data_IF_475064267960
#
_entry.id   IF_475064267960
#
_cell.length_a   1.000
_cell.length_b   1.000
_cell.length_c   1.000
_cell.angle_alpha   90.00
_cell.angle_beta   90.00
_cell.angle_gamma   90.00
#
_symmetry.space_group_name_H-M   'P 1'
#
loop_
_entity.id
_entity.type
_entity.pdbx_description
1 polymer ?
#
# COMPACT_ATOMS: atom_id res chain seq x y z
N UNK A 1 -18.96 1.89 8.71
CA UNK A 1 -19.15 0.08 8.24
C UNK A 1 -18.33 -0.17 6.98
N UNK A 2 -17.16 -0.69 6.84
CA UNK A 2 -16.38 -0.87 5.53
C UNK A 2 -16.19 -1.92 5.47
N UNK A 3 -16.07 -2.89 6.62
CA UNK A 3 -15.98 -4.32 6.74
C UNK A 3 -17.16 -4.79 5.52
N UNK A 4 -18.18 -4.58 5.35
CA UNK A 4 -18.82 -4.95 4.09
C UNK A 4 -18.13 -4.60 2.66
N UNK A 5 -18.09 -3.57 2.45
CA UNK A 5 -17.33 -3.29 0.73
C UNK A 5 -15.98 -4.19 0.44
N UNK A 6 -15.12 -3.87 1.20
CA UNK A 6 -14.09 -5.24 1.26
C UNK A 6 -14.50 -6.74 0.84
N UNK A 7 -15.50 -7.39 2.27
CA UNK A 7 -16.24 -8.56 1.23
C UNK A 7 -16.73 -8.77 0.60
N UNK A 8 -18.09 -8.01 0.27
CA UNK A 8 -18.52 -7.72 -1.05
C UNK A 8 -17.52 -7.69 -2.56
N UNK A 9 -16.53 -7.02 -2.04
CA UNK A 9 -15.41 -6.99 -3.45
C UNK A 9 -14.98 -8.62 -3.57
N UNK A 10 -14.80 -9.20 -2.30
CA UNK A 10 -13.79 -10.72 -2.49
C UNK A 10 -14.94 -11.96 -3.15
N UNK A 11 -16.73 -11.42 -2.25
CA UNK A 11 -17.29 -12.28 -2.80
C UNK A 11 -17.99 -12.37 -4.12
N UNK A 12 -17.84 -11.08 -5.06
CA UNK A 12 -17.49 -10.82 -6.25
C UNK A 12 -16.89 -11.09 -7.34
N UNK A 13 -15.52 -11.51 -6.92
CA UNK A 13 -14.17 -12.25 -7.56
C UNK A 13 -14.67 -13.47 -7.61
N UNK A 14 -15.54 -14.30 -6.46
CA UNK A 14 -15.81 -15.67 -6.37
C UNK A 14 -16.93 -16.36 -6.84
N UNK A 15 -17.86 -15.73 -6.99
CA UNK A 15 -19.06 -16.05 -7.87
C UNK A 15 -18.89 -16.36 -9.09
N UNK A 16 -18.59 -15.38 -10.26
CA UNK A 16 -18.96 -15.59 -11.50
C UNK A 16 -17.56 -14.97 -12.16
N UNK A 17 -17.24 -15.45 -13.36
CA UNK A 17 -16.28 -15.51 -14.69
C UNK A 17 -15.99 -14.50 -14.36
N UNK A 18 -14.96 -13.69 -13.87
CA UNK A 18 -14.42 -12.17 -14.53
C UNK A 18 -15.37 -11.19 -13.25
N UNK A 19 -14.98 -10.55 -13.10
CA UNK A 19 -15.54 -9.12 -11.91
C UNK A 19 -15.58 -7.59 -13.16
N UNK A 20 -16.59 -7.14 -13.85
CA UNK A 20 -16.27 -5.96 -14.33
C UNK A 20 -16.09 -5.13 -13.67
N UNK A 21 -14.60 -3.95 -13.88
CA UNK A 21 -14.25 -2.98 -13.59
C UNK A 21 -15.28 -1.90 -13.41
N UNK A 22 -16.50 -1.89 -13.66
CA UNK A 22 -17.37 -0.69 -13.39
C UNK A 22 -18.27 -1.01 -12.05
N UNK A 23 -17.93 -1.87 -11.53
CA UNK A 23 -18.86 -3.09 -10.39
C UNK A 23 -17.47 -2.48 -9.42
N UNK A 24 -16.81 -2.96 -9.79
CA UNK A 24 -15.33 -2.57 -8.13
C UNK A 24 -15.45 -0.86 -8.47
N UNK A 25 -15.59 -0.33 -9.53
CA UNK A 25 -15.51 1.38 -9.27
C UNK A 25 -16.68 2.30 -8.66
N UNK A 26 -18.02 1.01 -8.67
CA UNK A 26 -19.25 1.54 -7.76
C UNK A 26 -18.65 1.17 -6.58
N UNK A 27 -18.12 0.17 -5.90
CA UNK A 27 -17.83 -0.20 -4.46
C UNK A 27 -16.86 0.70 -4.02
N UNK A 28 -15.77 1.27 -4.84
CA UNK A 28 -15.09 2.18 -4.77
C UNK A 28 -15.59 3.22 -4.24
N UNK A 29 -16.52 4.00 -4.94
CA UNK A 29 -16.89 5.06 -4.80
C UNK A 29 -17.72 5.16 -3.56
N UNK A 30 -18.21 4.37 -3.30
CA UNK A 30 -19.07 4.36 -1.95
C UNK A 30 -17.95 4.52 -0.85
N UNK A 31 -16.62 4.36 -0.67
CA UNK A 31 -15.71 4.67 0.07
C UNK A 31 -15.25 6.13 0.07
N UNK A 32 -15.36 6.59 1.31
CA UNK A 32 -15.19 8.23 1.60
C UNK A 32 -13.61 8.35 0.92
N UNK A 33 -12.81 7.84 0.94
CA UNK A 33 -11.66 8.04 1.06
C UNK A 33 -10.69 7.05 -0.10
N UNK A 34 -10.95 7.27 -1.23
CA UNK A 34 -10.16 5.84 -2.08
C UNK A 34 -8.56 6.92 -2.57
N UNK A 35 -7.85 6.31 -2.43
CA UNK A 35 -6.29 7.16 -3.06
C UNK A 35 -5.66 6.11 -3.87
N UNK A 36 -5.60 6.26 -5.32
CA UNK A 36 -4.73 5.39 -6.50
C UNK A 36 -3.54 6.13 -5.68
N UNK A 37 -2.77 5.17 -5.86
CA UNK A 37 -1.20 5.49 -5.50
C UNK A 37 -0.37 5.32 -7.04
N UNK A 38 -0.79 4.62 -7.75
CA UNK A 38 -0.46 4.65 -8.86
C UNK A 38 -1.19 3.42 -10.07
N UNK A 39 -0.75 3.92 -11.06
CA UNK A 39 -1.37 2.89 -12.12
C UNK A 39 0.24 2.55 -13.24
N UNK A 40 0.91 1.98 -13.08
CA UNK A 40 1.71 1.72 -14.13
C UNK A 40 1.50 0.57 -15.25
N UNK A 41 1.91 0.86 -15.90
CA UNK A 41 1.59 0.27 -17.51
C UNK A 41 3.32 -0.58 -18.22
N UNK A 42 3.18 -1.67 -18.85
CA UNK A 42 4.79 -1.60 -19.44
C UNK A 42 3.87 -2.71 -20.29
N UNK A 43 4.30 -2.67 -21.54
CA UNK A 43 4.60 -3.69 -22.83
C UNK A 43 5.62 -4.55 -22.47
N UNK A 44 5.80 -5.69 -23.29
CA UNK A 44 6.68 -6.87 -23.57
C UNK A 44 6.24 -7.70 -24.17
N UNK A 45 7.28 -8.59 -24.84
CA UNK A 45 7.49 -9.76 -25.35
C UNK A 45 7.30 -11.03 -24.20
N UNK A 46 6.31 -11.99 -24.86
CA UNK A 46 6.01 -13.24 -24.18
C UNK A 46 7.55 -13.93 -23.78
N UNK A 47 7.91 -14.40 -22.64
CA UNK A 47 8.88 -14.76 -22.07
C UNK A 47 9.72 -13.30 -21.61
N UNK A 48 9.68 -12.21 -21.84
CA UNK A 48 10.63 -11.42 -21.99
C UNK A 48 10.30 -10.95 -20.44
N UNK A 49 11.02 -10.14 -19.86
CA UNK A 49 11.27 -9.55 -18.90
C UNK A 49 10.91 -7.66 -18.75
N UNK A 50 9.81 -7.56 -17.96
CA UNK A 50 9.70 -5.75 -18.07
C UNK A 50 9.50 -5.64 -16.85
N UNK A 51 10.47 -4.49 -16.67
CA UNK A 51 10.25 -3.64 -15.20
C UNK A 51 9.71 -1.99 -15.83
N UNK A 52 9.33 -1.42 -14.59
CA UNK A 52 9.21 0.28 -14.57
C UNK A 52 8.90 0.20 -12.73
N UNK A 53 10.12 1.26 -13.01
CA UNK A 53 10.37 2.25 -11.67
C UNK A 53 9.78 3.62 -11.84
N UNK A 54 8.89 3.83 -10.73
CA UNK A 54 8.63 5.16 -10.78
C UNK A 54 9.15 5.62 -9.33
N UNK A 55 10.42 5.88 -8.63
CA UNK A 55 10.92 6.08 -7.66
C UNK A 55 11.27 7.22 -7.66
N UNK A 56 11.95 7.81 -6.31
CA UNK A 56 12.15 8.68 -5.80
C UNK A 56 13.23 8.54 -4.52
N UNK A 57 13.86 9.54 -4.62
CA UNK A 57 15.28 8.74 -3.11
C UNK A 57 15.00 9.87 -2.02
N UNK A 58 14.82 8.98 -1.00
CA UNK A 58 14.82 9.97 0.11
C UNK A 58 15.95 9.87 1.05
N UNK A 59 16.72 10.92 1.74
CA UNK A 59 17.92 10.68 2.06
C UNK A 59 17.03 10.10 3.76
N UNK A 60 17.71 9.12 3.97
CA UNK A 60 17.74 8.48 5.57
C UNK A 60 18.93 8.24 6.52
N UNK A 61 18.89 8.83 7.88
CA UNK A 61 19.65 8.97 8.86
C UNK A 61 20.45 7.52 9.56
N UNK A 62 21.03 6.77 9.02
CA UNK A 62 21.50 5.65 10.01
C UNK A 62 22.45 5.86 11.26
N UNK A 63 22.09 5.49 12.83
CA UNK A 63 22.98 6.33 13.84
C UNK A 63 23.94 4.58 13.47
N UNK A 64 25.31 5.26 13.15
CA UNK A 64 26.55 4.12 13.51
C UNK A 64 27.54 4.12 15.13
N UNK A 65 26.22 3.58 15.54
CA UNK A 65 26.55 3.06 17.28
C UNK A 65 26.89 4.73 17.83
N UNK A 66 27.22 4.42 18.95
CA UNK A 66 27.80 5.36 20.34
C UNK A 66 29.52 4.95 20.52
N UNK A 67 30.31 6.16 19.97
CA UNK A 67 31.62 5.63 20.75
C UNK A 67 31.98 5.53 21.83
N UNK A 68 33.28 4.61 22.68
CA UNK A 68 33.92 5.11 23.66
C UNK A 68 33.48 6.48 24.73
N UNK A 69 33.99 7.40 23.74
CA UNK A 69 33.55 8.96 24.01
C UNK A 69 32.62 8.96 23.84
N UNK A 70 31.31 8.96 24.12
CA UNK A 70 29.80 9.02 23.97
C UNK A 70 29.33 9.98 22.62
N UNK A 71 30.33 10.03 21.62
CA UNK A 71 30.09 10.30 19.81
C UNK A 71 29.42 9.56 19.57
N UNK A 72 28.24 9.44 17.88
CA UNK A 72 27.57 8.70 17.55
C UNK A 72 27.78 9.13 16.69
N UNK A 73 27.94 8.23 15.62
CA UNK A 73 28.38 8.48 13.77
C UNK A 73 26.54 8.47 13.55
N UNK A 74 26.82 8.91 12.45
CA UNK A 74 25.38 9.14 11.56
C UNK A 74 25.67 9.03 10.11
N UNK A 75 25.76 7.49 9.36
CA UNK A 75 25.41 7.90 7.93
C UNK A 75 24.36 7.80 7.07
N UNK A 76 24.48 8.90 6.28
CA UNK A 76 23.47 9.21 5.37
C UNK A 76 23.30 8.47 4.34
N UNK A 77 22.56 7.56 4.11
CA UNK A 77 21.77 6.47 3.28
C UNK A 77 20.75 6.87 2.50
N UNK A 78 20.66 6.84 1.01
CA UNK A 78 19.45 6.96 0.20
C UNK A 78 18.58 5.87 0.39
N UNK A 79 17.20 6.02 0.52
CA UNK A 79 15.99 4.94 0.50
C UNK A 79 14.99 5.26 -0.70
N UNK A 80 15.37 4.16 -1.94
CA UNK A 80 13.68 4.75 -2.89
C UNK A 80 12.38 4.49 -2.72
N UNK A 81 11.59 5.16 -2.71
CA UNK A 81 10.50 5.57 -2.61
C UNK A 81 9.16 5.87 -3.15
N UNK A 82 8.48 4.33 -4.04
CA UNK A 82 7.55 4.66 -5.20
C UNK A 82 7.17 3.23 -5.38
N UNK A 83 6.82 3.49 -7.00
CA UNK A 83 6.03 1.73 -7.28
C UNK A 83 6.98 1.49 -7.95
N UNK A 84 7.07 0.24 -7.81
CA UNK A 84 7.98 -0.85 -8.52
C UNK A 84 7.14 -2.13 -9.06
N UNK A 85 7.06 -2.18 -10.48
CA UNK A 85 6.06 -3.22 -10.83
C UNK A 85 7.73 -3.96 -12.05
N UNK A 86 7.59 -5.53 -11.88
CA UNK A 86 8.15 -6.29 -12.52
C UNK A 86 7.25 -7.64 -13.35
N UNK A 87 7.44 -7.62 -14.38
CA UNK A 87 6.03 -8.76 -14.55
C UNK A 87 7.16 -9.74 -16.31
N UNK A 88 6.97 -10.76 -15.87
CA UNK A 88 7.24 -12.19 -17.06
C UNK A 88 6.12 -12.24 -17.54
N UNK A 89 5.08 -12.18 -18.89
CA UNK A 89 4.41 -12.78 -19.22
C UNK A 89 4.38 -14.02 -20.09
N UNK A 90 3.60 -15.07 -20.16
CA UNK A 90 3.74 -16.23 -20.89
C UNK A 90 2.35 -16.35 -21.46
N UNK A 91 2.13 -17.00 -22.54
CA UNK A 91 1.21 -17.45 -23.37
C UNK A 91 0.50 -18.84 -22.75
N UNK A 92 -0.43 -19.59 -22.61
CA UNK A 92 -0.84 -20.38 -22.35
C UNK A 92 -1.76 -21.17 -22.92
N UNK A 93 -2.09 -22.05 -24.13
CA UNK A 93 -2.85 -22.60 -24.89
C UNK A 93 -3.03 -21.13 -26.03
N UNK A 94 -4.90 -21.18 -26.10
CA UNK A 94 -5.09 -20.29 -27.18
C UNK A 94 -5.43 -19.01 -26.69
N UNK A 95 -5.85 -18.95 -25.14
CA UNK A 95 -6.64 -17.55 -24.79
C UNK A 95 -6.24 -17.55 -23.29
N UNK A 96 -5.01 -17.84 -22.65
CA UNK A 96 -4.57 -17.82 -21.60
C UNK A 96 -3.59 -17.15 -20.77
N UNK A 97 -3.06 -15.99 -20.38
CA UNK A 97 -1.99 -15.28 -19.91
C UNK A 97 -1.31 -15.95 -18.56
N UNK A 98 -0.35 -16.68 -18.30
CA UNK A 98 0.12 -16.83 -17.45
C UNK A 98 1.19 -15.19 -17.04
N UNK A 99 0.98 -14.64 -15.70
CA UNK A 99 1.39 -13.68 -15.48
C UNK A 99 2.66 -14.00 -14.24
N UNK A 100 3.66 -13.95 -14.16
CA UNK A 100 4.74 -13.75 -12.71
C UNK A 100 4.97 -12.31 -12.40
N UNK A 101 3.76 -11.88 -11.86
CA UNK A 101 4.33 -10.31 -11.53
C UNK A 101 4.78 -10.06 -9.90
N UNK A 102 6.07 -9.21 -9.92
CA UNK A 102 6.63 -9.03 -8.00
C UNK A 102 5.98 -6.96 -8.89
N UNK A 103 5.01 -6.25 -7.39
CA UNK A 103 4.51 -5.29 -7.40
C UNK A 103 4.93 -4.98 -6.01
N UNK A 104 5.32 -3.41 -6.23
CA UNK A 104 5.98 -2.92 -4.46
C UNK A 104 5.28 -1.59 -4.89
N UNK A 105 4.50 -0.58 -3.94
CA UNK A 105 4.47 0.62 -3.81
C UNK A 105 4.70 1.05 -2.41
N UNK A 106 6.04 2.17 -2.39
CA UNK A 106 5.96 2.54 -0.95
C UNK A 106 5.75 4.24 -0.66
N UNK A 107 5.71 4.62 0.43
CA UNK A 107 5.23 5.96 0.35
C UNK A 107 5.62 6.98 1.32
N UNK A 108 6.31 7.81 1.83
CA UNK A 108 6.32 8.68 3.12
C UNK A 108 5.19 8.76 3.68
N UNK A 109 5.18 8.16 4.86
CA UNK A 109 4.39 7.95 6.00
C UNK A 109 4.42 8.84 7.01
N UNK A 110 5.12 9.83 7.32
CA UNK A 110 5.12 10.62 8.22
C UNK A 110 6.40 10.69 8.66
N UNK A 111 6.84 11.52 9.61
CA UNK A 111 8.49 11.29 10.08
C UNK A 111 8.21 11.07 11.68
N UNK A 112 9.25 9.65 12.12
CA UNK A 112 8.98 9.24 13.03
C UNK A 112 10.26 9.02 14.36
N UNK A 113 11.31 9.33 14.16
CA UNK A 113 12.47 9.46 14.67
C UNK A 113 13.16 10.77 14.61
N UNK A 114 12.87 11.90 15.44
CA UNK A 114 13.98 12.55 15.87
C UNK A 114 15.39 13.10 16.50
N UNK A 115 16.16 12.91 16.05
CA UNK A 115 17.52 13.04 16.79
C UNK A 115 17.83 14.44 17.03
N UNK A 116 18.03 14.53 17.94
CA UNK A 116 19.21 16.41 18.35
C UNK A 116 20.09 16.21 18.23
N UNK A 117 20.75 16.86 17.20
CA UNK A 117 22.32 16.70 17.09
C UNK A 117 23.22 17.75 18.36
N UNK A 118 24.51 17.51 18.57
CA UNK A 118 25.22 18.22 19.67
C UNK A 118 25.03 19.90 19.56
N UNK A 119 24.07 20.01 18.88
CA UNK A 119 24.53 21.41 18.57
C UNK A 119 22.93 22.24 17.98
N UNK A 120 22.09 20.96 19.07
CA UNK A 120 20.21 21.69 18.85
C UNK A 120 19.77 21.49 17.63
N UNK A 121 20.52 20.73 16.15
CA UNK A 121 19.85 20.52 14.98
C UNK A 121 19.04 19.66 15.43
N UNK A 122 17.90 19.28 14.94
CA UNK A 122 16.78 18.04 14.89
C UNK A 122 16.75 17.79 13.74
N UNK A 123 17.47 16.21 13.49
CA UNK A 123 17.23 15.48 12.23
C UNK A 123 16.24 14.69 12.34
N UNK A 124 15.06 14.71 11.35
CA UNK A 124 14.67 13.50 11.63
C UNK A 124 13.88 12.71 10.23
N UNK A 125 13.96 10.96 10.57
CA UNK A 125 13.73 10.31 9.77
C UNK A 125 12.23 10.19 9.42
N UNK A 126 11.99 9.89 7.85
CA UNK A 126 10.93 9.74 7.42
C UNK A 126 10.43 8.65 7.77
N UNK A 127 8.99 8.04 8.04
CA UNK A 127 8.03 6.70 8.15
C UNK A 127 8.34 6.33 6.55
N UNK A 128 8.47 5.11 5.60
CA UNK A 128 8.58 4.83 4.60
C UNK A 128 7.44 3.47 4.75
N UNK A 129 6.51 3.82 4.70
CA UNK A 129 5.11 2.52 4.33
C UNK A 129 5.42 1.56 2.84
N UNK A 130 5.57 0.47 3.03
CA UNK A 130 6.13 -0.18 1.87
C UNK A 130 4.96 -1.32 1.55
N UNK A 131 4.35 -1.77 1.25
CA UNK A 131 3.35 -2.90 0.40
C UNK A 131 3.89 -3.31 -0.89
N UNK A 132 3.79 -4.84 -0.83
CA UNK A 132 4.21 -5.49 -2.12
C UNK A 132 2.95 -6.91 -2.10
N UNK A 133 3.22 -7.65 -3.26
CA UNK A 133 2.43 -8.46 -4.06
C UNK A 133 3.42 -9.25 -4.78
N UNK A 134 3.61 -10.65 -4.34
CA UNK A 134 4.43 -11.59 -5.33
C UNK A 134 3.42 -12.55 -5.50
N UNK A 135 3.24 -12.88 -6.92
CA UNK A 135 2.35 -14.33 -7.52
C UNK A 135 2.43 -14.40 -8.74
N UNK A 136 2.00 -15.30 -8.90
CA UNK A 136 1.92 -16.18 -10.46
C UNK A 136 0.37 -16.24 -10.36
N UNK A 137 0.04 -15.63 -11.64
CA UNK A 137 -1.89 -15.60 -12.26
C UNK A 137 -2.06 -16.45 -13.12
N UNK A 138 -2.92 -17.05 -13.32
CA UNK A 138 -3.54 -17.46 -15.04
C UNK A 138 -4.53 -16.64 -15.24
N UNK A 139 -4.98 -16.04 -16.33
CA UNK A 139 -5.93 -14.97 -16.42
C UNK A 139 -6.18 -14.74 -18.32
N UNK A 140 -7.42 -14.42 -18.87
CA UNK A 140 -7.40 -14.14 -19.83
C UNK A 140 -7.57 -12.69 -20.24
N UNK A 141 -6.69 -12.11 -21.58
CA UNK A 141 -6.74 -11.37 -22.19
C UNK A 141 -7.68 -9.83 -21.67
N UNK A 142 -7.37 -8.97 -21.20
CA UNK A 142 -8.84 -8.15 -20.70
C UNK A 142 -9.28 -8.01 -19.37
N UNK A 143 -9.55 -9.27 -18.80
CA UNK A 143 -10.17 -9.55 -17.37
C UNK A 143 -9.12 -8.77 -16.35
N UNK A 144 -9.74 -8.00 -15.53
CA UNK A 144 -9.21 -7.16 -14.45
C UNK A 144 -8.80 -8.78 -13.10
N UNK A 145 -8.21 -8.71 -12.04
CA UNK A 145 -8.19 -9.62 -11.15
C UNK A 145 -7.10 -9.19 -10.11
N UNK A 146 -7.92 -9.15 -8.81
CA UNK A 146 -7.21 -8.87 -7.41
C UNK A 146 -6.25 -9.78 -7.51
N UNK A 147 -4.84 -9.79 -7.25
CA UNK A 147 -4.08 -10.57 -6.87
C UNK A 147 -3.30 -10.53 -5.20
N UNK A 148 -4.06 -9.53 -4.60
CA UNK A 148 -3.81 -9.73 -3.57
C UNK A 148 -4.40 -8.26 -2.93
N UNK A 149 -4.39 -8.02 -1.49
CA UNK A 149 -4.89 -7.31 -0.47
C UNK A 149 -4.82 -7.06 0.84
N UNK A 150 -4.13 -6.03 1.68
CA UNK A 150 -3.81 -5.78 2.98
C UNK A 150 -4.94 -5.27 3.49
N UNK A 151 -5.54 -5.29 4.89
CA UNK A 151 -6.14 -4.85 5.68
C UNK A 151 -5.92 -4.57 6.85
N UNK A 152 -5.11 -3.46 7.34
CA UNK A 152 -5.05 -2.69 8.15
C UNK A 152 -5.68 -2.07 9.33
N UNK A 153 -6.21 -2.46 10.49
CA UNK A 153 -6.67 -1.99 11.42
C UNK A 153 -6.01 -1.27 12.69
N UNK A 154 -6.51 0.30 13.01
CA UNK A 154 -5.70 0.83 13.95
C UNK A 154 -6.51 1.46 14.92
N UNK A 155 -6.88 1.05 16.24
CA UNK A 155 -7.55 1.03 17.35
C UNK A 155 -6.86 1.59 18.31
N UNK A 156 -7.24 2.81 18.73
CA UNK A 156 -6.66 3.91 19.85
C UNK A 156 -7.83 4.41 20.64
N UNK A 157 -7.28 3.33 21.64
CA UNK A 157 -8.61 4.36 23.14
C UNK A 157 -7.67 4.93 24.08
N UNK A 158 -7.92 6.14 24.10
CA UNK A 158 -7.63 6.96 25.31
C UNK A 158 -8.70 7.20 26.76
N UNK A 159 -8.46 6.92 28.08
CA UNK A 159 -9.01 7.21 28.89
C UNK A 159 -8.47 8.05 29.51
N UNK A 160 -9.28 9.38 29.70
CA UNK A 160 -8.99 10.75 30.54
C UNK A 160 -9.41 10.55 31.99
N UNK A 161 -9.55 10.03 32.95
CA UNK A 161 -10.82 10.61 34.25
C UNK A 161 -9.85 11.40 35.08
N UNK A 162 -10.87 11.60 36.17
CA UNK A 162 -10.20 12.67 37.46
C UNK A 162 -10.18 11.72 38.29
N UNK A 163 -8.92 11.26 39.05
CA UNK A 163 -9.16 10.21 40.10
C UNK A 163 -10.15 10.62 41.25
N UNK A 164 -10.75 9.48 42.29
CA UNK A 164 -11.81 9.68 42.79
C UNK A 164 -13.21 9.86 42.46
N UNK A 165 -13.17 10.85 41.68
CA UNK A 165 -14.19 11.24 40.73
C UNK A 165 -15.04 10.48 39.59
N UNK A 166 -13.82 9.91 38.78
CA UNK A 166 -13.95 9.26 37.62
C UNK A 166 -14.34 7.84 37.51
N UNK A 167 -14.60 7.45 38.99
CA UNK A 167 -14.71 6.34 39.60
C UNK A 167 -15.99 5.86 39.95
N UNK A 168 -16.92 7.17 40.58
CA UNK A 168 -18.57 7.23 40.95
C UNK A 168 -19.13 6.45 40.58
N UNK A 169 -20.33 5.51 40.79
CA UNK A 169 -21.24 4.92 40.34
C UNK A 169 -22.33 6.27 40.05
N UNK A 170 -23.28 5.91 38.78
CA UNK A 170 -24.25 7.26 38.00
C UNK A 170 -22.95 8.84 37.61
N UNK A 171 -22.26 9.26 38.13
CA UNK A 171 -21.86 10.26 38.43
C UNK A 171 -20.24 10.63 37.55
N UNK A 172 -19.64 9.27 37.29
CA UNK A 172 -18.10 9.26 37.32
C UNK A 172 -18.25 9.44 35.41
N UNK A 173 -19.11 9.79 34.72
CA UNK A 173 -19.27 9.58 33.51
C UNK A 173 -19.16 11.11 33.04
N UNK A 174 -19.22 12.00 34.25
CA UNK A 174 -18.85 13.71 33.63
C UNK A 174 -17.66 13.75 34.17
N UNK A 175 -17.10 12.74 34.51
CA UNK A 175 -15.39 13.10 35.29
C UNK A 175 -14.74 12.33 33.98
N UNK A 176 -14.72 11.56 33.39
CA UNK A 176 -14.12 10.97 32.55
C UNK A 176 -14.43 11.35 31.04
N UNK A 177 -13.47 11.08 30.36
CA UNK A 177 -13.03 11.55 28.65
C UNK A 177 -12.74 10.56 28.04
N UNK A 178 -13.49 9.81 27.32
CA UNK A 178 -13.08 8.76 26.20
C UNK A 178 -12.71 9.23 24.82
N UNK A 179 -11.55 9.09 24.47
CA UNK A 179 -11.34 9.47 22.99
C UNK A 179 -10.79 8.09 22.32
N UNK A 180 -12.03 7.65 21.35
CA UNK A 180 -11.64 6.66 20.66
C UNK A 180 -11.40 6.44 19.18
N UNK A 181 -10.28 6.48 18.51
CA UNK A 181 -9.73 6.73 16.85
C UNK A 181 -9.70 5.23 16.59
N UNK A 182 -10.67 5.27 15.50
CA UNK A 182 -10.43 3.96 14.64
C UNK A 182 -9.84 4.39 13.07
N UNK A 183 -8.65 4.02 13.00
CA UNK A 183 -8.50 4.06 11.71
C UNK A 183 -7.74 2.64 10.75
N UNK A 184 -8.86 2.56 9.50
CA UNK A 184 -8.68 1.38 8.78
C UNK A 184 -8.01 1.78 7.14
N UNK A 185 -6.76 0.63 6.74
CA UNK A 185 -6.29 0.75 5.59
C UNK A 185 -6.52 -0.04 4.99
N UNK A 186 -6.71 0.00 3.37
CA UNK A 186 -7.03 -1.64 2.81
C UNK A 186 -6.59 -1.09 1.36
N UNK A 187 -5.50 -1.78 1.35
CA UNK A 187 -4.68 -1.96 -0.02
C UNK A 187 -4.92 -2.97 -0.74
N UNK A 188 -4.89 -2.30 -2.19
CA UNK A 188 -5.25 -3.90 -3.23
C UNK A 188 -4.73 -3.50 -4.22
N UNK A 189 -4.09 -4.67 -4.89
CA UNK A 189 -3.48 -5.24 -6.13
C UNK A 189 -3.84 -5.76 -7.19
N UNK A 190 -4.52 -4.56 -8.37
CA UNK A 190 -4.90 -5.29 -9.75
C UNK A 190 -3.97 -5.52 -10.71
N UNK A 191 -4.61 -6.32 -11.66
CA UNK A 191 -3.51 -6.31 -12.70
C UNK A 191 -4.67 -6.53 -13.88
N UNK A 192 -4.52 -5.97 -15.01
CA UNK A 192 -5.07 -6.27 -16.29
C UNK A 192 -4.06 -6.67 -17.38
N UNK A 193 -3.91 -7.87 -18.33
CA UNK A 193 -2.95 -8.22 -19.09
C UNK A 193 -3.74 -7.85 -20.42
N UNK A 194 -3.10 -7.62 -21.56
CA UNK A 194 -3.44 -6.97 -22.62
C UNK A 194 -2.99 -7.61 -23.82
N UNK A 195 -3.34 -8.19 -25.01
CA UNK A 195 -2.65 -9.15 -25.84
C UNK A 195 -2.37 -8.11 -26.84
N UNK A 196 -1.39 -7.53 -27.23
CA UNK A 196 -0.68 -6.54 -27.95
C UNK A 196 -1.21 -7.37 -29.42
N UNK A 197 -1.62 -6.78 -30.64
CA UNK A 197 -1.02 -7.31 -31.77
C UNK A 197 -0.61 -6.22 -32.95
N UNK A 198 0.35 -6.95 -34.18
CA UNK A 198 0.96 -5.58 -34.48
C UNK A 198 0.16 -4.26 -35.01
N UNK A 199 -1.34 -4.50 -35.33
CA UNK A 199 -2.02 -3.38 -35.67
C UNK A 199 -2.25 -2.22 -34.63
N UNK A 200 -2.12 -2.24 -33.17
CA UNK A 200 -2.63 -1.76 -31.65
C UNK A 200 -1.36 -1.18 -31.00
N UNK A 201 -0.35 -1.59 -31.80
CA UNK A 201 1.14 -0.97 -31.10
C UNK A 201 1.37 0.60 -31.54
N UNK A 202 0.30 1.14 -32.77
CA UNK A 202 0.66 2.39 -33.40
C UNK A 202 -0.28 3.33 -32.83
N UNK A 203 -1.43 2.89 -32.10
CA UNK A 203 -2.28 3.54 -31.47
C UNK A 203 -2.42 3.83 -29.96
N UNK A 204 -1.63 3.10 -28.70
CA UNK A 204 -1.30 3.20 -27.74
C UNK A 204 -0.10 3.97 -27.27
N UNK A 205 1.20 4.37 -28.22
CA UNK A 205 2.22 5.18 -27.78
C UNK A 205 1.70 6.46 -28.49
#
# INVERSE_FOLDING_TARGET
NVNEGTEALFSLGAVHDGVSFNAILEVLQSMENVTIVSSPKVAVREGGRAEILNTTEIPFFNISGINTSGNYGATLTYKEVGVKLYVIPRIVGTDTVALNVDIEASQESGTSVSFTTGQATTVTNPVISKRSARTMVYLEPGQAVIIGGLVTERHLERENKIPILGDLPLLGALFRSNFSEKEETNVLFFIRPRILQSADLSREL
#
